data_IF_807500014386
#
_entry.id   IF_807500014386
#
_cell.length_a   1.000
_cell.length_b   1.000
_cell.length_c   1.000
_cell.angle_alpha   90.00
_cell.angle_beta   90.00
_cell.angle_gamma   90.00
#
_symmetry.space_group_name_H-M   'P 1'
#
loop_
_entity.id
_entity.type
_entity.pdbx_description
1 polymer ?
#
# COMPACT_ATOMS: atom_id res chain seq x y z
N UNK A 1 6.84 -25.56 5.46
CA UNK A 1 5.59 -24.78 5.58
C UNK A 1 4.67 -24.19 4.54
N UNK A 2 3.40 -23.69 5.27
CA UNK A 2 2.67 -23.04 4.24
C UNK A 2 3.49 -21.91 3.70
N UNK A 3 4.09 -20.96 4.52
CA UNK A 3 5.02 -20.00 4.40
C UNK A 3 6.26 -19.67 2.78
N UNK A 4 6.69 -21.13 3.09
CA UNK A 4 7.90 -21.50 2.50
C UNK A 4 7.08 -21.71 0.97
N UNK A 5 6.13 -22.29 0.77
CA UNK A 5 5.21 -22.80 -0.09
C UNK A 5 4.72 -21.31 -1.33
N UNK A 6 4.19 -20.34 -0.30
CA UNK A 6 4.15 -18.97 -1.02
C UNK A 6 5.28 -18.61 -1.74
N UNK A 7 6.32 -18.08 -0.37
CA UNK A 7 7.62 -17.94 -1.15
C UNK A 7 8.32 -18.15 -2.21
N UNK A 8 7.94 -19.81 -2.49
CA UNK A 8 8.44 -21.14 -3.60
C UNK A 8 7.84 -19.71 -4.75
N UNK A 9 6.36 -19.80 -4.47
CA UNK A 9 5.40 -19.54 -5.44
C UNK A 9 5.82 -17.97 -6.02
N UNK A 10 5.59 -17.18 -5.33
CA UNK A 10 6.30 -15.95 -5.81
C UNK A 10 7.43 -15.89 -6.46
N UNK A 11 8.91 -16.49 -6.03
CA UNK A 11 9.95 -16.59 -7.01
C UNK A 11 9.88 -16.91 -8.23
N UNK A 12 8.66 -18.00 -8.20
CA UNK A 12 8.58 -18.62 -9.70
C UNK A 12 8.10 -17.37 -10.67
N UNK A 13 7.25 -16.79 -10.14
CA UNK A 13 6.73 -15.83 -10.85
C UNK A 13 6.87 -14.36 -10.75
N UNK A 14 7.93 -13.51 -9.74
CA UNK A 14 7.94 -12.31 -9.78
C UNK A 14 8.70 -11.36 -10.90
N UNK A 15 9.44 -12.22 -11.42
CA UNK A 15 10.01 -11.63 -12.99
C UNK A 15 9.24 -11.26 -13.89
N UNK A 16 7.51 -11.94 -13.98
CA UNK A 16 6.82 -11.90 -14.74
C UNK A 16 5.05 -11.13 -13.75
N UNK A 17 5.57 -11.21 -13.32
CA UNK A 17 3.70 -10.57 -12.31
C UNK A 17 3.76 -8.97 -12.11
N UNK A 18 2.90 -8.51 -11.88
CA UNK A 18 2.63 -7.05 -11.85
C UNK A 18 2.37 -6.78 -10.65
N UNK A 19 2.09 -7.87 -9.79
CA UNK A 19 1.68 -8.05 -8.02
C UNK A 19 1.41 -9.36 -7.74
N UNK A 20 0.88 -9.76 -6.55
CA UNK A 20 0.85 -10.79 -5.92
C UNK A 20 -0.61 -10.55 -5.41
N UNK A 21 -1.72 -10.92 -5.44
CA UNK A 21 -3.07 -11.36 -4.60
C UNK A 21 -3.09 -12.16 -3.26
N UNK A 22 -2.93 -12.50 -1.91
CA UNK A 22 -2.59 -13.73 -1.20
C UNK A 22 -4.52 -13.64 -0.68
N UNK A 23 -4.58 -15.07 -1.01
CA UNK A 23 -6.33 -15.04 -0.63
C UNK A 23 -6.28 -16.09 0.68
N UNK A 24 -7.02 -15.53 1.47
CA UNK A 24 -6.80 -16.21 3.00
C UNK A 24 -5.78 -16.93 3.79
N UNK A 25 -4.63 -15.59 3.25
CA UNK A 25 -3.37 -16.13 4.05
C UNK A 25 -2.89 -14.58 4.38
N UNK A 26 -2.20 -14.09 5.54
CA UNK A 26 -2.05 -14.96 6.38
C UNK A 26 -3.22 -15.18 7.53
N UNK A 27 -3.37 -16.45 7.69
CA UNK A 27 -4.73 -17.37 8.89
C UNK A 27 -4.25 -16.75 10.48
N UNK A 28 -3.16 -16.55 10.28
CA UNK A 28 -2.60 -16.81 11.85
C UNK A 28 -1.01 -15.63 12.23
N UNK A 29 -0.95 -15.17 13.65
CA UNK A 29 0.18 -13.74 13.45
C UNK A 29 1.75 -14.61 13.21
N UNK A 30 1.80 -15.96 13.82
CA UNK A 30 3.25 -16.69 13.31
C UNK A 30 2.86 -16.59 11.73
N UNK A 31 2.47 -16.84 11.15
CA UNK A 31 2.18 -17.07 9.51
C UNK A 31 2.89 -15.41 9.67
N UNK A 32 2.36 -14.10 9.67
CA UNK A 32 2.15 -13.11 9.02
C UNK A 32 3.53 -12.61 9.74
N UNK A 33 3.89 -12.91 10.60
CA UNK A 33 5.57 -12.81 11.03
C UNK A 33 6.09 -13.29 10.19
N UNK A 34 6.56 -14.56 9.98
CA UNK A 34 7.51 -15.36 9.01
C UNK A 34 6.99 -14.78 7.70
N UNK A 35 5.57 -14.40 7.31
CA UNK A 35 5.85 -13.87 5.49
C UNK A 35 6.40 -12.23 5.52
N UNK A 36 6.18 -11.44 6.60
CA UNK A 36 6.55 -10.31 6.78
C UNK A 36 8.56 -10.58 6.73
N UNK A 37 8.81 -11.59 7.82
CA UNK A 37 10.69 -11.79 7.57
C UNK A 37 11.00 -12.67 6.39
N UNK A 38 10.54 -13.92 6.11
CA UNK A 38 11.12 -14.61 4.61
C UNK A 38 10.89 -13.93 3.78
N UNK A 39 9.52 -13.20 3.38
CA UNK A 39 8.91 -12.37 2.20
C UNK A 39 9.29 -11.18 1.79
N UNK A 40 7.93 -10.40 2.23
CA UNK A 40 8.01 -8.96 2.04
C UNK A 40 6.98 -8.48 3.31
N UNK A 41 7.10 -7.31 4.00
CA UNK A 41 5.65 -6.45 3.89
C UNK A 41 4.71 -6.32 2.93
N UNK A 42 3.60 -6.17 3.05
CA UNK A 42 2.46 -6.02 2.60
C UNK A 42 1.73 -4.67 2.10
N UNK A 43 1.44 -4.49 1.05
CA UNK A 43 0.94 -3.11 0.74
C UNK A 43 -0.60 -2.76 1.31
N UNK A 44 -0.98 -3.89 1.42
CA UNK A 44 -2.47 -3.83 1.89
C UNK A 44 -3.20 -4.47 2.08
N UNK A 45 -4.15 -4.74 2.80
CA UNK A 45 -5.23 -5.90 3.27
C UNK A 45 -6.40 -5.73 3.12
N UNK A 46 -7.03 -6.40 2.28
CA UNK A 46 -8.74 -6.26 2.22
C UNK A 46 -9.29 -7.36 2.75
N UNK A 47 -10.26 -6.92 4.00
CA UNK A 47 -10.97 -7.61 4.85
C UNK A 47 -12.38 -7.70 3.95
N UNK A 48 -12.90 -8.48 3.39
CA UNK A 48 -14.42 -8.72 3.24
C UNK A 48 -15.00 -8.95 4.12
N UNK A 49 -16.25 -8.23 4.55
CA UNK A 49 -16.79 -8.53 5.47
C UNK A 49 -18.29 -8.47 5.33
N UNK A 50 -19.36 -9.34 5.96
CA UNK A 50 -20.86 -9.64 5.52
C UNK A 50 -21.39 -9.43 7.02
N UNK A 51 -22.84 -9.44 7.07
CA UNK A 51 -23.90 -9.66 8.07
C UNK A 51 -23.85 -11.13 7.98
N UNK A 52 -23.51 -11.98 9.02
CA UNK A 52 -23.73 -13.83 9.41
C UNK A 52 -24.61 -14.10 8.95
N UNK A 53 -25.90 -13.98 8.87
CA UNK A 53 -26.79 -14.88 8.38
C UNK A 53 -26.99 -14.46 6.66
N UNK A 54 -26.15 -13.12 6.27
CA UNK A 54 -26.29 -13.76 4.39
C UNK A 54 -24.92 -14.54 3.99
N UNK A 55 -23.78 -14.52 4.75
CA UNK A 55 -23.23 -15.69 4.93
C UNK A 55 -23.54 -17.09 4.70
N UNK A 56 -24.29 -17.55 5.85
CA UNK A 56 -25.02 -18.66 5.85
C UNK A 56 -25.83 -18.55 4.70
N UNK A 57 -27.01 -17.92 4.29
CA UNK A 57 -27.61 -18.03 2.99
C UNK A 57 -26.93 -17.95 1.83
N UNK A 58 -25.49 -17.37 1.60
CA UNK A 58 -24.39 -17.64 0.19
C UNK A 58 -23.80 -18.93 0.22
N UNK A 59 -23.86 -19.52 1.54
CA UNK A 59 -22.98 -21.00 1.56
C UNK A 59 -24.18 -21.99 1.21
N UNK A 60 -25.78 -21.97 2.16
CA UNK A 60 -26.55 -22.86 2.04
C UNK A 60 -27.01 -23.21 0.06
N UNK A 61 -27.32 -21.67 -0.23
CA UNK A 61 -27.39 -21.44 -1.81
C UNK A 61 -26.32 -22.50 -2.67
N UNK A 62 -25.09 -22.11 -2.42
CA UNK A 62 -23.75 -23.12 -3.00
C UNK A 62 -23.86 -24.60 -2.83
N UNK A 63 -24.00 -25.10 -1.23
CA UNK A 63 -23.62 -26.17 -0.98
C UNK A 63 -25.05 -27.45 -0.73
N UNK A 64 -26.10 -26.25 -0.87
CA UNK A 64 -27.55 -27.08 0.28
C UNK A 64 -27.86 -27.05 0.92
N UNK A 65 -28.82 -27.86 1.60
CA UNK A 65 -29.27 -27.94 2.79
C UNK A 65 -28.00 -28.62 3.94
N UNK A 66 -27.75 -27.33 4.73
CA UNK A 66 -26.83 -27.67 5.46
C UNK A 66 -26.91 -27.25 7.14
N UNK A 67 -26.39 -27.72 8.25
CA UNK A 67 -26.92 -27.38 9.17
C UNK A 67 -26.18 -25.66 9.43
N UNK A 68 -27.23 -24.83 9.74
CA UNK A 68 -27.02 -23.02 9.93
C UNK A 68 -26.25 -22.75 11.09
N UNK A 69 -26.05 -23.62 12.53
CA UNK A 69 -25.39 -23.76 13.39
C UNK A 69 -23.51 -24.48 13.15
N UNK A 70 -23.14 -25.19 12.33
CA UNK A 70 -22.36 -25.63 12.28
C UNK A 70 -21.54 -24.51 11.16
N UNK A 71 -22.34 -23.81 10.00
CA UNK A 71 -21.88 -22.82 9.35
C UNK A 71 -21.71 -21.37 9.88
N UNK A 72 -22.07 -21.26 11.17
CA UNK A 72 -22.09 -19.80 11.71
C UNK A 72 -20.71 -20.36 12.82
N UNK A 73 -20.62 -21.26 13.57
CA UNK A 73 -19.65 -21.96 14.34
C UNK A 73 -18.18 -21.70 13.18
N UNK A 74 -18.12 -22.36 11.94
CA UNK A 74 -17.48 -22.06 11.09
C UNK A 74 -16.63 -20.05 11.09
N UNK A 75 -18.14 -19.49 10.57
CA UNK A 75 -18.05 -18.33 9.93
C UNK A 75 -17.24 -17.55 11.41
N UNK A 76 -17.45 -17.54 12.48
CA UNK A 76 -17.10 -17.08 13.93
C UNK A 76 -15.68 -17.25 14.15
N UNK A 77 -15.18 -18.97 13.75
CA UNK A 77 -13.74 -19.45 13.56
C UNK A 77 -13.12 -18.70 12.75
N UNK A 78 -13.57 -18.10 11.93
CA UNK A 78 -12.17 -17.37 10.44
C UNK A 78 -12.69 -16.49 10.94
N UNK A 79 -13.55 -15.40 11.45
CA UNK A 79 -13.15 -13.88 11.70
C UNK A 79 -12.59 -13.91 12.80
N UNK A 80 -12.02 -14.76 13.95
CA UNK A 80 -11.29 -14.99 14.82
C UNK A 80 -9.87 -14.91 14.36
N UNK A 81 -9.67 -15.86 13.52
CA UNK A 81 -8.23 -16.18 12.69
C UNK A 81 -7.87 -14.80 12.00
N UNK A 82 -9.01 -14.37 10.78
CA UNK A 82 -7.96 -12.86 10.09
C UNK A 82 -8.37 -12.12 11.40
N UNK A 83 -8.46 -11.58 12.73
CA UNK A 83 -8.38 -10.84 13.28
C UNK A 83 -7.08 -11.00 14.13
N UNK A 84 -7.12 -12.16 14.26
CA UNK A 84 -5.19 -12.85 14.69
C UNK A 84 -4.51 -12.28 13.84
N UNK A 85 -4.13 -13.00 12.47
CA UNK A 85 -3.11 -12.99 11.18
C UNK A 85 -3.28 -11.36 10.86
N UNK A 86 -4.50 -10.54 11.18
CA UNK A 86 -4.53 -9.07 10.37
C UNK A 86 -3.84 -8.03 11.36
N UNK A 87 -3.79 -8.04 12.99
CA UNK A 87 -3.06 -7.31 14.03
C UNK A 87 -2.64 -6.60 13.79
N UNK A 88 -1.28 -7.24 12.97
CA UNK A 88 0.08 -6.54 13.11
C UNK A 88 0.03 -5.25 11.98
N UNK A 89 -1.17 -5.88 11.08
CA UNK A 89 -1.48 -4.76 9.98
C UNK A 89 -2.27 -3.78 9.72
N UNK A 90 -2.90 -3.64 11.20
CA UNK A 90 -4.02 -3.25 11.56
C UNK A 90 -4.40 -1.33 10.69
N UNK A 91 -2.93 -0.96 10.61
CA UNK A 91 -2.97 0.17 9.89
C UNK A 91 -3.18 0.42 8.34
N UNK A 92 -2.98 -1.14 7.83
CA UNK A 92 -3.34 -1.30 6.56
C UNK A 92 -4.10 -1.98 6.19
N UNK A 93 -5.41 -2.13 6.76
CA UNK A 93 -6.55 -3.04 6.47
C UNK A 93 -7.47 -2.41 5.97
N UNK A 94 -7.86 -2.21 5.06
CA UNK A 94 -8.85 -2.25 4.72
C UNK A 94 -10.51 -2.79 4.88
N UNK A 95 -11.61 -2.15 4.92
CA UNK A 95 -12.57 -3.18 5.73
C UNK A 95 -13.48 -2.95 4.80
N UNK A 96 -14.25 -3.88 3.75
CA UNK A 96 -15.26 -3.70 2.64
C UNK A 96 -16.72 -4.24 2.49
N UNK A 97 -17.62 -4.09 2.92
CA UNK A 97 -18.73 -4.72 3.67
C UNK A 97 -19.64 -4.47 2.16
N UNK A 98 -19.61 -6.49 1.98
CA UNK A 98 -20.17 -6.88 0.89
C UNK A 98 -21.86 -7.49 0.12
N UNK A 99 -22.35 -6.94 1.54
CA UNK A 99 -23.87 -7.34 1.05
C UNK A 99 -24.52 -6.50 0.44
N UNK A 100 -24.07 -5.59 -0.58
CA UNK A 100 -24.54 -4.41 -1.83
C UNK A 100 -24.02 -5.39 -3.05
N UNK A 101 -24.65 -5.28 -4.42
CA UNK A 101 -24.44 -5.48 -5.63
C UNK A 101 -23.01 -5.77 -6.01
N UNK A 102 -22.53 -7.05 -6.51
CA UNK A 102 -21.41 -7.85 -6.83
C UNK A 102 -19.95 -6.46 -7.04
N UNK A 103 -21.09 -5.94 -8.00
CA UNK A 103 -20.66 -4.73 -9.24
C UNK A 103 -20.09 -3.21 -7.90
N UNK A 104 -20.82 -2.73 -7.11
CA UNK A 104 -20.94 -2.12 -6.22
C UNK A 104 -19.60 -2.43 -4.84
N UNK A 105 -19.63 -3.71 -4.67
CA UNK A 105 -18.11 -4.76 -3.95
C UNK A 105 -16.98 -4.07 -4.87
N UNK A 106 -17.19 -4.68 -6.22
CA UNK A 106 -15.77 -4.20 -7.04
C UNK A 106 -15.52 -3.30 -6.75
N UNK A 107 -15.84 -2.15 -7.25
CA UNK A 107 -15.66 -0.72 -7.03
C UNK A 107 -15.47 -0.07 -6.15
N UNK A 108 -15.94 -0.74 -4.66
CA UNK A 108 -15.15 -0.51 -3.84
C UNK A 108 -13.64 -1.07 -3.80
N UNK A 109 -13.37 -2.26 -4.01
CA UNK A 109 -12.26 -2.95 -3.36
C UNK A 109 -11.06 -2.23 -4.59
N UNK A 110 -11.19 -1.47 -5.93
CA UNK A 110 -10.73 -0.91 -6.61
C UNK A 110 -10.37 -0.05 -6.06
N UNK A 111 -11.08 1.09 -5.45
CA UNK A 111 -11.11 2.19 -4.69
C UNK A 111 -10.16 2.26 -3.97
N UNK A 112 -10.26 1.14 -2.75
CA UNK A 112 -9.66 0.50 -1.55
C UNK A 112 -8.19 0.57 -2.09
N UNK A 113 -8.13 -0.55 -3.41
CA UNK A 113 -6.74 -0.71 -4.07
C UNK A 113 -5.80 0.45 -4.43
N UNK A 114 -6.57 1.22 -5.58
CA UNK A 114 -6.27 2.37 -5.46
C UNK A 114 -5.74 3.42 -5.04
N UNK A 115 -6.31 4.03 -3.33
CA UNK A 115 -5.75 4.62 -2.26
C UNK A 115 -4.50 3.99 -1.35
N UNK A 116 -4.83 2.58 -1.41
CA UNK A 116 -3.33 2.11 -1.01
C UNK A 116 -1.70 1.73 -1.58
N UNK A 117 -1.92 1.67 -3.13
CA UNK A 117 -0.69 1.61 -4.19
C UNK A 117 -0.78 2.85 -4.62
N UNK A 118 -1.34 4.22 -4.25
CA UNK A 118 -0.88 5.05 -5.21
C UNK A 118 -0.80 6.56 -4.19
N UNK A 119 -0.33 6.51 -3.03
CA UNK A 119 -0.55 8.45 -2.62
C UNK A 119 0.92 8.17 -2.03
N UNK A 120 1.57 9.33 -2.83
CA UNK A 120 2.55 10.02 -2.33
C UNK A 120 1.98 11.04 -1.45
N UNK A 121 2.32 11.21 -0.25
CA UNK A 121 2.61 11.84 0.76
C UNK A 121 3.26 12.69 1.25
N UNK A 122 3.46 13.99 1.32
CA UNK A 122 4.07 15.02 1.75
C UNK A 122 4.52 14.33 3.22
N UNK A 123 6.14 14.41 2.84
CA UNK A 123 6.34 13.68 4.28
C UNK A 123 7.46 14.49 5.45
N UNK A 124 7.68 15.33 4.75
CA UNK A 124 8.89 16.60 4.96
C UNK A 124 8.57 18.11 4.40
N UNK A 125 8.66 19.02 4.91
CA UNK A 125 7.92 20.51 4.44
C UNK A 125 9.42 21.36 4.18
N UNK A 126 10.16 21.69 2.91
CA UNK A 126 11.89 22.66 3.27
C UNK A 126 12.84 21.59 3.39
N UNK A 127 12.74 20.57 3.24
CA UNK A 127 13.62 19.98 3.24
C UNK A 127 13.35 18.72 1.95
N UNK A 128 14.80 18.40 1.38
CA UNK A 128 14.68 17.75 0.27
C UNK A 128 15.66 16.39 0.62
N UNK A 129 15.46 14.85 -0.15
CA UNK A 129 16.53 14.12 0.07
C UNK A 129 17.51 14.67 -0.95
N UNK A 130 18.55 13.71 -0.17
CA UNK A 130 20.08 13.98 -1.09
C UNK A 130 20.06 12.94 -1.41
N UNK A 131 19.57 11.45 -1.40
CA UNK A 131 19.80 10.53 -2.45
C UNK A 131 20.36 10.56 -3.67
N UNK A 132 20.88 9.95 -4.43
CA UNK A 132 20.86 10.13 -5.85
C UNK A 132 19.24 9.97 -6.50
N UNK A 133 18.72 10.82 -7.32
CA UNK A 133 17.36 10.78 -7.98
C UNK A 133 18.26 9.92 -9.44
N UNK A 134 16.93 8.87 -9.52
CA UNK A 134 17.10 8.21 -10.84
C UNK A 134 16.76 8.26 -12.19
N UNK A 135 15.79 9.63 -11.78
CA UNK A 135 15.15 10.72 -13.03
C UNK A 135 14.70 12.33 -12.79
N UNK A 136 14.50 12.58 -13.33
CA UNK A 136 14.58 14.59 -13.31
C UNK A 136 13.37 15.03 -14.24
N UNK A 137 12.74 15.96 -13.66
CA UNK A 137 11.53 16.57 -14.54
C UNK A 137 10.98 17.73 -14.93
N UNK A 138 10.65 18.83 -15.49
CA UNK A 138 10.06 19.97 -14.40
C UNK A 138 8.30 19.47 -14.99
N UNK A 139 7.41 20.45 -14.20
CA UNK A 139 6.28 20.09 -13.93
C UNK A 139 5.64 21.59 -13.71
N UNK A 140 4.43 21.70 -14.02
CA UNK A 140 4.35 22.85 -12.95
C UNK A 140 3.29 22.96 -11.66
N UNK A 141 2.96 21.89 -11.46
CA UNK A 141 2.08 21.10 -10.55
C UNK A 141 2.50 19.72 -9.72
N UNK A 142 2.15 19.29 -8.42
CA UNK A 142 3.07 18.77 -7.41
C UNK A 142 2.12 17.65 -7.81
N UNK A 143 0.86 17.28 -8.70
CA UNK A 143 0.34 16.37 -9.30
C UNK A 143 0.72 15.51 -10.65
N UNK A 144 1.32 16.52 -11.18
CA UNK A 144 2.10 15.95 -12.99
C UNK A 144 3.28 15.37 -12.26
N UNK A 145 3.93 16.00 -10.98
CA UNK A 145 4.99 15.13 -10.75
C UNK A 145 4.84 13.87 -9.96
N UNK A 146 3.84 13.82 -9.06
CA UNK A 146 3.23 12.89 -8.58
C UNK A 146 2.76 11.54 -9.70
N UNK A 147 2.38 11.94 -10.79
CA UNK A 147 1.78 11.63 -12.14
C UNK A 147 2.89 10.62 -12.50
N UNK A 148 4.15 11.13 -12.93
CA UNK A 148 5.41 11.01 -13.66
C UNK A 148 6.04 9.75 -12.78
N UNK A 149 6.06 10.33 -11.20
CA UNK A 149 6.48 9.20 -10.19
C UNK A 149 5.79 7.89 -10.05
N UNK A 150 4.17 7.90 -10.43
CA UNK A 150 3.56 6.88 -10.56
C UNK A 150 3.99 5.90 -11.86
N UNK A 151 4.17 6.69 -13.26
CA UNK A 151 4.59 5.97 -14.14
C UNK A 151 5.99 5.10 -14.38
N UNK A 152 6.86 5.85 -13.39
CA UNK A 152 8.40 5.79 -13.20
C UNK A 152 8.09 4.89 -11.96
N UNK A 153 7.15 4.24 -11.84
CA UNK A 153 7.34 3.72 -10.12
C UNK A 153 8.09 4.30 -9.74
N UNK A 154 8.11 5.42 -9.06
CA UNK A 154 8.89 5.99 -7.95
C UNK A 154 8.47 5.35 -6.50
N UNK A 155 9.40 5.54 -5.69
CA UNK A 155 8.91 5.25 -3.89
C UNK A 155 8.98 6.85 -3.38
N UNK A 156 9.71 7.76 -3.36
CA UNK A 156 9.59 9.28 -3.09
C UNK A 156 9.99 9.84 -4.23
N UNK A 157 9.83 11.34 -3.79
CA UNK A 157 10.22 12.45 -4.83
C UNK A 157 10.43 13.97 -3.67
N UNK A 158 11.40 14.48 -4.41
CA UNK A 158 11.42 16.04 -4.15
C UNK A 158 10.74 16.68 -5.14
N UNK A 159 9.62 17.31 -4.80
CA UNK A 159 8.90 18.56 -5.49
C UNK A 159 8.98 19.78 -5.08
N UNK A 160 10.12 20.92 -6.20
CA UNK A 160 10.03 22.07 -5.71
C UNK A 160 9.07 23.07 -6.82
N UNK A 161 7.57 23.85 -5.64
CA UNK A 161 6.71 24.43 -6.69
C UNK A 161 7.62 25.70 -7.78
N UNK A 162 7.23 25.83 -8.50
CA UNK A 162 7.58 26.68 -9.28
C UNK A 162 8.17 28.03 -8.86
N UNK A 163 6.89 28.23 -7.89
CA UNK A 163 6.97 29.87 -7.73
C UNK A 163 8.61 30.13 -6.18
N UNK A 164 8.58 28.67 -5.53
CA UNK A 164 9.76 28.31 -4.69
C UNK A 164 10.78 28.57 -5.60
N UNK A 165 10.91 29.10 -6.77
CA UNK A 165 12.35 30.02 -7.90
C UNK A 165 12.38 30.79 -7.57
N UNK A 166 11.51 32.20 -6.87
CA UNK A 166 11.41 33.12 -6.40
C UNK A 166 12.58 33.32 -5.24
N UNK A 167 12.27 31.81 -4.25
CA UNK A 167 13.20 31.78 -3.20
C UNK A 167 14.67 31.85 -3.08
N UNK A 168 15.04 31.46 -4.60
CA UNK A 168 16.59 30.89 -4.78
C UNK A 168 17.61 31.90 -5.60
N UNK A 169 18.82 32.01 -5.16
CA UNK A 169 19.97 32.99 -5.65
C UNK A 169 19.89 32.97 -6.98
N UNK A 170 20.12 31.77 -7.78
CA UNK A 170 20.34 31.12 -8.97
C UNK A 170 19.11 30.48 -9.59
N UNK A 171 18.58 30.47 -10.76
CA UNK A 171 17.56 29.94 -10.96
C UNK A 171 18.09 28.54 -11.91
N UNK A 172 19.61 28.83 -12.51
CA UNK A 172 19.84 27.81 -13.36
C UNK A 172 20.22 26.71 -12.48
N UNK A 173 20.80 26.82 -10.92
CA UNK A 173 21.49 25.64 -10.15
C UNK A 173 20.40 24.45 -10.37
N UNK A 174 19.16 24.25 -10.16
CA UNK A 174 18.34 23.08 -9.67
C UNK A 174 16.74 22.82 -10.76
N UNK A 175 17.27 23.40 -12.26
CA UNK A 175 16.28 22.61 -13.08
C UNK A 175 16.65 21.05 -13.40
N UNK A 176 15.58 20.06 -12.91
CA UNK A 176 14.34 20.11 -12.77
C UNK A 176 13.57 20.22 -11.33
N UNK A 177 12.36 20.55 -11.49
CA UNK A 177 11.44 20.60 -10.26
C UNK A 177 10.77 19.45 -9.65
N UNK A 178 10.89 18.57 -10.26
CA UNK A 178 10.67 17.21 -9.70
C UNK A 178 11.53 15.96 -9.97
N UNK A 179 12.02 15.52 -8.88
CA UNK A 179 13.52 14.67 -8.93
C UNK A 179 12.93 13.57 -8.42
N UNK A 180 12.73 12.17 -9.03
CA UNK A 180 12.25 10.98 -8.57
C UNK A 180 13.10 10.19 -8.07
N UNK A 181 13.02 9.78 -6.66
CA UNK A 181 13.83 8.92 -5.80
C UNK A 181 13.43 7.14 -6.18
N UNK A 182 14.08 6.59 -6.24
CA UNK A 182 14.13 5.05 -6.03
C UNK A 182 13.48 4.34 -4.95
N UNK A 183 14.48 5.07 -3.92
CA UNK A 183 14.43 4.72 -2.46
C UNK A 183 13.53 6.09 -1.57
N UNK A 184 12.77 5.45 -0.62
CA UNK A 184 12.85 6.39 0.06
C UNK A 184 13.52 6.89 1.34
N UNK A 185 13.62 8.27 1.61
CA UNK A 185 14.78 8.41 2.99
C UNK A 185 14.07 7.58 4.24
N UNK A 186 14.82 6.98 4.50
CA UNK A 186 14.50 6.06 6.07
C UNK A 186 14.67 6.50 7.32
N UNK A 187 14.35 6.88 8.19
CA UNK A 187 14.36 8.13 9.32
C UNK A 187 15.29 9.51 9.55
N UNK A 188 15.12 9.78 8.28
CA UNK A 188 15.03 11.83 7.23
C UNK A 188 17.27 11.64 7.39
N UNK A 189 17.63 10.67 7.40
CA UNK A 189 19.40 10.86 7.69
C UNK A 189 19.90 11.11 6.65
N UNK A 190 19.54 11.12 5.65
CA UNK A 190 19.60 11.84 4.13
C UNK A 190 19.01 13.33 3.84
N UNK A 191 18.02 14.22 5.14
CA UNK A 191 17.53 15.14 4.79
C UNK A 191 17.81 16.52 4.55
N UNK A 192 18.03 17.15 3.76
CA UNK A 192 18.95 18.20 3.36
C UNK A 192 18.07 19.48 3.88
N UNK A 193 18.11 20.41 4.42
CA UNK A 193 17.33 21.72 4.57
C UNK A 193 17.57 22.48 2.78
N UNK A 194 16.17 22.37 2.79
CA UNK A 194 16.02 23.56 1.52
C UNK A 194 14.64 23.92 1.38
N UNK A 195 14.78 24.98 1.82
CA UNK A 195 12.97 25.69 1.63
C UNK A 195 12.56 25.95 0.27
N UNK A 196 13.18 25.04 -1.07
CA UNK A 196 12.54 25.59 -2.04
C UNK A 196 11.89 24.34 -2.64
N UNK A 197 11.83 22.64 -1.63
CA UNK A 197 12.10 21.49 -2.09
C UNK A 197 10.77 21.23 -0.80
N UNK A 198 9.65 20.26 -0.77
CA UNK A 198 9.05 19.21 -0.28
C UNK A 198 9.37 17.93 -0.51
N UNK A 199 9.52 17.28 0.71
CA UNK A 199 9.61 15.52 0.28
C UNK A 199 8.33 14.96 0.24
N UNK A 200 8.55 14.17 -0.59
CA UNK A 200 6.57 13.16 -0.87
C UNK A 200 7.23 11.94 -0.85
N UNK A 201 6.88 11.00 0.05
CA UNK A 201 7.33 9.24 0.23
C UNK A 201 5.39 8.52 -0.31
N UNK A 202 5.80 7.71 -1.03
CA UNK A 202 4.75 6.84 -0.85
C UNK A 202 3.89 5.75 0.47
N UNK A 203 4.74 6.00 1.37
CA UNK A 203 5.08 5.34 2.41
C UNK A 203 4.84 6.89 3.56
N UNK A 204 3.55 6.98 4.37
CA UNK A 204 3.38 7.86 5.54
C UNK A 204 3.70 7.11 6.74
N UNK A 205 4.79 8.48 7.05
CA UNK A 205 5.63 7.55 8.40
C UNK A 205 6.83 6.88 9.09
N UNK A 206 7.90 7.85 8.03
CA UNK A 206 9.12 7.15 7.72
C UNK A 206 10.22 7.36 9.08
N UNK A 207 9.46 7.89 10.47
CA UNK A 207 10.22 8.62 11.46
C UNK A 207 9.25 8.63 12.41
N UNK A 208 8.20 7.96 12.82
CA UNK A 208 8.12 7.41 13.99
C UNK A 208 8.62 6.59 15.03
N UNK A 209 9.47 7.66 16.11
CA UNK A 209 9.66 6.96 17.06
C UNK A 209 8.52 7.26 17.82
#
# INVERSE_FOLDING_TARGET
MIVDIVKEEILKKVNEAKGFILNGFPRTSKQAVLFVKEVKDVDAIIYLYSETYKMVSRVQEKKGDIDEESVKNEIFKYVNEVKEGTAKFSAKVEKIYTDAAPEEVFNKIESSLNLRLKHYKRAVICRRSDDSFALKREFRTIAQCMDYARERTALAINYSPPDAAKLRKNIEDYLPNCQILGCPDIGYSNMINDSGYDYYSAYKNLSRK
#
